data_IF_157083163180
#
_entry.id   IF_157083163180
#
_cell.length_a   1.000
_cell.length_b   1.000
_cell.length_c   1.000
_cell.angle_alpha   90.00
_cell.angle_beta   90.00
_cell.angle_gamma   90.00
#
_symmetry.space_group_name_H-M   'P 1'
#
loop_
_entity.id
_entity.type
_entity.pdbx_description
1 polymer ?
#
# COMPACT_ATOMS: atom_id res chain seq x y z
N UNK A 1 -30.74 36.84 11.67
CA UNK A 1 -30.62 36.65 12.05
C UNK A 1 -29.90 34.91 11.34
N UNK A 2 -29.37 35.00 10.09
CA UNK A 2 -28.25 33.55 9.43
C UNK A 2 -27.66 33.12 10.69
N UNK A 3 -28.42 31.73 11.03
CA UNK A 3 -27.41 30.63 11.97
C UNK A 3 -26.34 30.43 10.93
N UNK A 4 -25.40 31.23 11.12
CA UNK A 4 -23.97 30.40 10.02
C UNK A 4 -23.93 29.23 10.59
N UNK A 5 -24.19 28.06 9.79
CA UNK A 5 -23.92 26.48 10.06
C UNK A 5 -23.00 26.51 9.70
N UNK A 6 -21.91 26.12 10.88
CA UNK A 6 -20.81 25.77 10.87
C UNK A 6 -20.42 24.13 10.28
N UNK A 7 -19.72 24.01 9.48
CA UNK A 7 -19.29 23.00 8.70
C UNK A 7 -18.88 21.55 10.22
N UNK A 8 -18.79 20.77 10.04
CA UNK A 8 -18.63 19.51 10.99
C UNK A 8 -17.31 19.17 10.70
N UNK A 9 -16.36 19.95 11.75
CA UNK A 9 -14.69 19.27 11.92
C UNK A 9 -14.04 17.87 12.13
N UNK A 10 -15.47 17.30 12.78
CA UNK A 10 -15.42 15.89 13.14
C UNK A 10 -15.64 15.18 11.94
N UNK A 11 -16.67 15.10 11.05
CA UNK A 11 -17.26 14.71 9.89
C UNK A 11 -15.55 14.83 8.72
N UNK A 12 -15.09 16.18 8.60
CA UNK A 12 -14.26 16.32 7.66
C UNK A 12 -12.89 15.14 8.08
N UNK A 13 -12.60 15.31 9.51
CA UNK A 13 -11.64 14.45 10.16
C UNK A 13 -11.58 13.20 9.98
N UNK A 14 -13.21 12.71 9.89
CA UNK A 14 -12.90 11.06 10.08
C UNK A 14 -13.58 10.48 8.95
N UNK A 15 -13.81 11.20 7.61
CA UNK A 15 -13.90 10.90 5.84
C UNK A 15 -12.13 10.94 5.61
N UNK A 16 -11.19 12.19 6.06
CA UNK A 16 -10.13 11.78 6.14
C UNK A 16 -9.27 10.77 6.60
N UNK A 17 -9.84 10.46 7.76
CA UNK A 17 -8.69 9.05 8.82
C UNK A 17 -9.15 7.95 7.63
N UNK A 18 -10.41 7.56 7.34
CA UNK A 18 -10.66 6.76 6.39
C UNK A 18 -9.77 6.73 5.49
N UNK A 19 -9.52 7.69 4.51
CA UNK A 19 -8.58 7.44 3.35
C UNK A 19 -7.10 7.79 3.65
N UNK A 20 -6.99 8.24 4.92
CA UNK A 20 -5.77 7.72 5.61
C UNK A 20 -5.09 6.23 5.69
N UNK A 21 -6.32 5.39 5.88
CA UNK A 21 -5.89 4.41 5.93
C UNK A 21 -5.41 3.54 5.00
N UNK A 22 -5.63 3.95 3.58
CA UNK A 22 -5.35 3.45 2.43
C UNK A 22 -3.74 4.04 2.36
N UNK A 23 -3.20 4.94 2.78
CA UNK A 23 -1.35 5.08 3.01
C UNK A 23 -1.02 4.27 3.64
N UNK A 24 -1.63 4.31 5.03
CA UNK A 24 -1.13 2.78 6.05
C UNK A 24 -1.05 1.51 5.34
N UNK A 25 -1.74 0.97 4.70
CA UNK A 25 -1.87 -0.15 3.78
C UNK A 25 -0.76 0.02 2.89
N UNK A 26 -0.40 0.75 2.41
CA UNK A 26 0.38 1.23 1.29
C UNK A 26 1.78 0.98 2.41
N UNK A 27 2.29 1.73 3.04
CA UNK A 27 3.65 1.51 4.17
C UNK A 27 3.21 0.02 5.19
N UNK A 28 2.24 -0.51 4.84
CA UNK A 28 2.57 -1.91 5.74
C UNK A 28 2.68 -2.99 4.11
N UNK A 29 1.71 -3.16 3.38
CA UNK A 29 2.58 -4.06 2.24
C UNK A 29 3.92 -3.95 1.79
N UNK A 30 3.79 -2.65 1.64
CA UNK A 30 5.52 -2.64 1.63
C UNK A 30 6.48 -3.45 2.47
N UNK A 31 6.37 -2.97 3.81
CA UNK A 31 7.47 -3.73 4.68
C UNK A 31 7.13 -4.90 5.20
N UNK A 32 5.95 -5.64 4.96
CA UNK A 32 5.65 -7.26 5.62
C UNK A 32 6.72 -7.82 5.09
N UNK A 33 7.32 -7.86 3.83
CA UNK A 33 8.62 -8.38 3.35
C UNK A 33 9.60 -8.74 4.19
N UNK A 34 10.01 -7.53 4.87
CA UNK A 34 11.55 -7.51 5.70
C UNK A 34 11.43 -8.80 6.82
N UNK A 35 9.94 -9.05 7.12
CA UNK A 35 9.80 -10.01 8.56
C UNK A 35 9.62 -11.36 8.13
N UNK A 36 9.33 -11.37 6.35
CA UNK A 36 8.88 -13.03 6.20
C UNK A 36 9.79 -13.37 4.92
N UNK A 37 10.98 -12.43 4.80
CA UNK A 37 12.03 -12.73 3.74
C UNK A 37 12.78 -14.12 3.88
N UNK A 38 13.10 -13.99 4.94
CA UNK A 38 13.80 -15.30 5.45
C UNK A 38 12.91 -16.63 5.74
N UNK A 39 11.54 -16.64 6.30
CA UNK A 39 11.26 -17.72 6.32
C UNK A 39 11.14 -18.25 4.65
N UNK A 40 10.10 -17.33 4.12
CA UNK A 40 10.10 -17.30 2.51
C UNK A 40 11.58 -18.15 1.67
N UNK A 41 12.61 -17.18 2.24
CA UNK A 41 13.48 -17.99 1.40
C UNK A 41 13.75 -19.41 1.44
N UNK A 42 14.02 -20.18 2.98
CA UNK A 42 13.98 -20.90 3.65
C UNK A 42 12.80 -21.98 2.86
N UNK A 43 11.60 -21.56 3.23
CA UNK A 43 10.53 -22.52 2.55
C UNK A 43 10.46 -22.81 0.88
N UNK A 44 11.46 -21.51 -0.04
CA UNK A 44 11.37 -21.98 -1.35
C UNK A 44 12.60 -22.75 -1.62
N UNK A 45 13.47 -22.62 -0.83
CA UNK A 45 14.66 -23.35 -0.89
C UNK A 45 14.88 -25.12 -0.57
N UNK A 46 13.48 -25.54 -0.33
CA UNK A 46 13.28 -27.10 -0.12
C UNK A 46 12.04 -27.36 -1.33
N UNK A 47 12.25 -26.99 -2.28
CA UNK A 47 11.99 -27.02 -3.75
C UNK A 47 12.69 -28.36 -4.15
N UNK A 48 11.45 -29.08 -4.86
CA UNK A 48 12.29 -30.48 -5.46
C UNK A 48 11.67 -29.92 -6.74
N UNK A 49 10.91 -29.25 -7.72
CA UNK A 49 11.25 -29.54 -8.77
C UNK A 49 11.90 -28.00 -9.68
N UNK A 50 12.13 -27.06 -8.85
CA UNK A 50 12.94 -26.28 -9.96
C UNK A 50 14.64 -26.00 -8.20
N UNK A 51 15.22 -25.33 -8.93
CA UNK A 51 16.21 -24.49 -8.15
C UNK A 51 16.03 -23.06 -7.55
N UNK A 52 15.47 -22.70 -6.03
CA UNK A 52 15.18 -21.59 -5.82
C UNK A 52 16.52 -20.68 -5.66
N UNK A 53 16.86 -19.95 -6.87
CA UNK A 53 17.76 -18.73 -6.84
C UNK A 53 18.03 -17.56 -6.24
N UNK A 54 18.85 -16.69 -5.82
CA UNK A 54 18.99 -15.24 -5.14
C UNK A 54 17.87 -14.62 -6.27
N UNK A 55 18.15 -14.56 -7.75
CA UNK A 55 17.67 -13.85 -8.55
C UNK A 55 16.22 -14.45 -8.15
N UNK A 56 15.32 -15.26 -8.23
CA UNK A 56 14.20 -16.25 -7.87
C UNK A 56 13.56 -15.20 -6.61
N UNK A 57 14.51 -15.38 -5.75
CA UNK A 57 14.48 -14.33 -4.55
C UNK A 57 14.01 -12.81 -4.68
N UNK A 58 15.05 -12.11 -5.10
CA UNK A 58 14.93 -10.88 -5.42
C UNK A 58 13.78 -10.55 -6.02
N UNK A 59 13.45 -11.18 -7.44
CA UNK A 59 12.75 -10.95 -8.07
C UNK A 59 10.88 -11.27 -7.34
N UNK A 60 10.83 -12.16 -6.15
CA UNK A 60 9.48 -12.33 -5.48
C UNK A 60 9.71 -11.41 -4.50
N UNK A 61 10.68 -10.72 -3.70
CA UNK A 61 10.50 -9.93 -3.39
C UNK A 61 10.05 -8.62 -3.46
N UNK A 62 10.77 -8.20 -4.52
CA UNK A 62 10.24 -7.21 -5.74
C UNK A 62 9.32 -7.05 -6.59
N UNK A 63 8.61 -8.57 -6.48
CA UNK A 63 7.13 -8.83 -7.33
C UNK A 63 5.57 -7.58 -7.23
N UNK A 64 5.33 -7.17 -6.09
CA UNK A 64 4.46 -6.11 -5.81
C UNK A 64 4.86 -4.86 -6.45
N UNK A 65 6.52 -4.01 -6.59
CA UNK A 65 6.91 -3.17 -7.11
C UNK A 65 6.01 -3.03 -8.92
N UNK A 66 5.91 -4.31 -9.84
CA UNK A 66 5.62 -4.76 -10.93
C UNK A 66 3.74 -4.40 -11.25
N UNK A 67 3.63 -4.86 -9.73
CA UNK A 67 2.45 -4.23 -9.83
C UNK A 67 1.49 -2.76 -9.37
N UNK A 68 2.31 -2.30 -8.50
CA UNK A 68 2.73 -1.32 -8.25
C UNK A 68 2.55 0.02 -9.32
N UNK A 69 3.50 -0.58 -10.61
CA UNK A 69 3.85 0.23 -11.65
C UNK A 69 2.09 0.56 -12.49
N UNK A 70 1.58 -0.74 -12.56
CA UNK A 70 0.39 -1.03 -13.48
C UNK A 70 -0.77 -0.30 -12.52
N UNK A 71 -0.96 -0.73 -11.30
CA UNK A 71 -1.66 0.46 -10.29
C UNK A 71 -2.02 1.83 -10.58
N UNK A 72 -0.55 2.52 -10.65
CA UNK A 72 -0.57 3.89 -10.52
C UNK A 72 -0.25 4.34 -12.28
N UNK A 73 -0.08 3.59 -12.98
CA UNK A 73 -0.78 3.74 -14.44
C UNK A 73 -2.53 3.76 -14.73
N UNK A 74 -2.74 2.87 -13.61
CA UNK A 74 -4.39 3.22 -14.53
C UNK A 74 -4.79 4.01 -13.19
N UNK A 75 -4.28 4.83 -12.32
CA UNK A 75 -5.01 5.16 -11.50
C UNK A 75 -5.87 6.60 -11.94
N UNK A 76 -5.10 7.25 -12.81
CA UNK A 76 -5.90 8.33 -13.20
C UNK A 76 -6.81 7.96 -14.08
N UNK A 77 -7.33 7.01 -15.29
CA UNK A 77 -8.14 6.38 -15.75
C UNK A 77 -9.43 6.07 -14.87
N UNK A 78 -9.09 5.18 -13.58
CA UNK A 78 -9.97 4.61 -12.52
C UNK A 78 -11.08 6.11 -11.81
N UNK A 79 -9.71 6.84 -11.54
CA UNK A 79 -10.64 7.87 -10.63
C UNK A 79 -11.26 8.99 -11.43
N UNK A 80 -11.05 8.93 -12.65
CA UNK A 80 -11.96 9.86 -13.75
C UNK A 80 -13.22 9.01 -14.02
N UNK A 81 -12.92 7.84 -14.47
CA UNK A 81 -14.40 6.63 -14.90
C UNK A 81 -15.36 6.37 -14.18
N UNK A 82 -14.31 5.49 -12.82
CA UNK A 82 -15.37 5.33 -11.50
C UNK A 82 -15.50 6.27 -10.59
N UNK A 83 -14.92 7.31 -10.04
CA UNK A 83 -14.60 8.24 -8.80
C UNK A 83 -13.40 7.74 -8.40
N UNK A 84 -13.45 8.45 -7.69
CA UNK A 84 -12.36 8.07 -6.44
C UNK A 84 -12.95 7.21 -5.21
N UNK A 85 -14.08 7.26 -4.86
CA UNK A 85 -14.49 6.73 -4.13
C UNK A 85 -14.32 5.07 -4.47
N UNK A 86 -14.96 4.74 -5.69
CA UNK A 86 -14.85 3.55 -6.11
C UNK A 86 -13.60 3.23 -6.12
N UNK A 87 -12.94 3.59 -6.89
CA UNK A 87 -11.27 3.37 -6.71
C UNK A 87 -10.61 2.60 -5.62
N UNK A 88 -11.07 3.60 -4.20
CA UNK A 88 -10.70 3.22 -3.14
C UNK A 88 -11.30 1.75 -2.85
N UNK A 89 -12.49 1.25 -2.77
CA UNK A 89 -12.82 0.29 -2.80
C UNK A 89 -12.28 -0.48 -3.29
N UNK A 90 -12.32 -0.56 -4.79
CA UNK A 90 -11.30 -1.38 -5.67
C UNK A 90 -10.06 -1.94 -4.95
N UNK A 91 -9.15 -0.65 -4.68
CA UNK A 91 -7.84 -0.87 -3.60
C UNK A 91 -7.49 -1.57 -2.65
N UNK A 92 -9.41 -1.55 -2.04
CA UNK A 92 -9.02 -2.19 -0.73
C UNK A 92 -9.32 -3.87 -0.85
N UNK A 93 -10.27 -4.09 -1.90
CA UNK A 93 -10.66 -4.90 -2.13
C UNK A 93 -8.90 -6.04 -2.74
N UNK A 94 -8.32 -5.15 -3.04
CA UNK A 94 -7.10 -6.01 -3.84
C UNK A 94 -6.14 -6.74 -2.94
N UNK A 95 -5.86 -4.76 -2.14
CA UNK A 95 -4.92 -5.51 -0.45
C UNK A 95 -5.68 -6.74 -0.26
N UNK A 96 -7.23 -6.84 0.02
CA UNK A 96 -7.44 -8.08 0.76
C UNK A 96 -7.43 -9.15 -0.09
N UNK A 97 -7.31 -9.32 -1.04
CA UNK A 97 -7.69 -10.56 -1.97
C UNK A 97 -5.93 -10.99 -1.86
N UNK A 98 -4.74 -9.66 -1.93
CA UNK A 98 -3.75 -10.23 -1.85
C UNK A 98 -2.79 -11.02 -0.46
N UNK A 99 -3.58 -10.01 0.58
CA UNK A 99 -2.92 -10.89 1.82
C UNK A 99 -3.77 -11.83 2.25
N UNK A 100 -4.80 -12.47 1.35
CA UNK A 100 -5.02 -14.16 1.63
C UNK A 100 -4.40 -14.76 0.77
N UNK A 101 -4.34 -14.51 -0.17
CA UNK A 101 -3.68 -15.41 -1.21
C UNK A 101 -2.57 -15.08 -0.66
N UNK A 102 -1.69 -14.35 -0.14
CA UNK A 102 -0.36 -14.78 -0.14
C UNK A 102 -0.58 -15.55 1.10
N UNK A 103 -0.83 -15.42 2.17
CA UNK A 103 -1.31 -16.18 3.34
C UNK A 103 -1.36 -17.95 2.76
N UNK A 104 -2.55 -17.90 1.87
CA UNK A 104 -2.91 -19.30 1.30
C UNK A 104 -2.60 -19.49 -0.47
N UNK A 105 -1.55 -19.23 -0.68
CA UNK A 105 -0.86 -19.04 -2.23
C UNK A 105 -1.99 -20.23 -2.70
N UNK A 106 -2.08 -21.62 -2.14
CA UNK A 106 -2.74 -22.77 -2.75
C UNK A 106 -4.20 -22.44 -2.77
N UNK A 107 -4.72 -21.69 -2.04
CA UNK A 107 -6.25 -21.76 -2.43
C UNK A 107 -7.28 -21.59 -3.88
N UNK A 108 -6.86 -20.81 -4.30
CA UNK A 108 -7.10 -20.72 -5.95
C UNK A 108 -7.30 -21.72 -7.09
N UNK A 109 -5.56 -22.66 -7.16
CA UNK A 109 -5.25 -22.93 -7.72
C UNK A 109 -4.97 -24.58 -7.17
N UNK A 110 -5.35 -24.96 -6.34
CA UNK A 110 -5.34 -26.31 -5.77
C UNK A 110 -4.15 -26.77 -5.79
N UNK A 111 -3.15 -26.03 -5.77
CA UNK A 111 -1.39 -26.56 -5.66
C UNK A 111 -1.35 -26.90 -3.82
N UNK A 112 -0.58 -28.30 -4.04
CA UNK A 112 -0.50 -28.93 -2.76
C UNK A 112 0.33 -27.92 -1.61
N UNK A 113 0.75 -27.49 -0.36
CA UNK A 113 1.04 -26.74 -0.23
C UNK A 113 2.74 -26.67 0.25
N UNK A 114 3.41 -27.62 -0.06
CA UNK A 114 4.83 -28.05 -0.94
C UNK A 114 5.55 -27.01 -1.94
N UNK A 115 6.59 -26.30 -1.34
CA UNK A 115 6.87 -25.85 -2.19
C UNK A 115 7.42 -26.00 -3.96
N UNK A 116 6.57 -25.37 -4.35
CA UNK A 116 7.00 -26.20 -5.73
C UNK A 116 6.50 -24.61 -6.67
N UNK A 117 7.20 -25.03 -7.92
CA UNK A 117 6.64 -23.76 -9.37
C UNK A 117 5.77 -22.90 -8.90
N UNK A 118 4.73 -24.04 -9.21
CA UNK A 118 3.47 -23.75 -9.24
C UNK A 118 2.96 -22.30 -8.33
N UNK A 119 3.65 -23.02 -6.64
CA UNK A 119 3.47 -22.52 -5.16
C UNK A 119 3.96 -20.97 -5.75
N UNK A 120 4.66 -21.13 -5.79
CA UNK A 120 6.12 -19.61 -6.35
C UNK A 120 4.90 -18.39 -7.23
N UNK A 121 4.87 -18.84 -8.51
CA UNK A 121 4.35 -18.19 -9.46
C UNK A 121 2.64 -17.63 -8.68
N UNK A 122 2.22 -18.36 -8.09
CA UNK A 122 0.94 -18.06 -7.11
C UNK A 122 0.95 -17.04 -6.69
N UNK A 123 2.35 -17.33 -5.47
CA UNK A 123 2.69 -16.50 -4.90
C UNK A 123 2.73 -15.13 -5.26
N UNK A 124 3.54 -14.84 -6.17
CA UNK A 124 4.46 -13.65 -6.95
C UNK A 124 2.69 -13.21 -7.34
N UNK A 125 1.56 -14.12 -8.37
CA UNK A 125 0.44 -13.61 -8.80
C UNK A 125 -0.43 -12.16 -7.47
N UNK A 126 -0.39 -13.06 -6.16
CA UNK A 126 -1.40 -12.26 -5.17
C UNK A 126 -0.40 -10.87 -5.17
N UNK A 127 1.15 -11.23 -4.99
CA UNK A 127 1.92 -9.78 -4.55
C UNK A 127 1.70 -8.81 -6.00
N UNK A 128 1.92 -9.48 -6.75
CA UNK A 128 1.37 -8.47 -8.05
C UNK A 128 0.14 -8.33 -8.19
N UNK A 129 -0.75 -8.67 -7.47
CA UNK A 129 -2.44 -7.69 -7.18
C UNK A 129 -2.54 -6.90 -5.94
N UNK A 130 -2.01 -7.34 -4.96
CA UNK A 130 -1.34 -6.63 -3.78
C UNK A 130 -0.93 -5.28 -4.49
N UNK A 131 0.16 -5.24 -4.95
CA UNK A 131 0.66 -4.25 -5.84
C UNK A 131 0.14 -3.25 -6.46
N UNK A 132 -1.12 -3.83 -7.11
CA UNK A 132 -2.02 -3.00 -8.16
C UNK A 132 -2.89 -1.88 -6.96
N UNK A 133 -2.96 -2.44 -5.82
CA UNK A 133 -4.00 -1.75 -4.77
C UNK A 133 -3.10 -0.80 -4.09
N UNK A 134 -1.88 -1.23 -4.22
CA UNK A 134 -0.70 -0.18 -3.76
C UNK A 134 -0.57 1.36 -4.54
N UNK A 135 -0.30 1.03 -5.75
CA UNK A 135 -0.11 1.96 -7.21
C UNK A 135 -1.72 2.60 -7.33
N UNK A 136 -2.91 2.08 -6.80
CA UNK A 136 -3.88 2.67 -6.77
C UNK A 136 -4.33 3.79 -5.58
N UNK A 137 -3.93 3.18 -4.32
CA UNK A 137 -4.04 4.05 -3.04
C UNK A 137 -3.02 4.97 -3.11
N UNK A 138 -1.90 4.63 -3.35
CA UNK A 138 -0.95 5.74 -3.33
C UNK A 138 -1.12 7.49 -3.82
N UNK A 139 -1.62 7.01 -5.47
CA UNK A 139 -2.22 8.13 -6.36
C UNK A 139 -3.41 9.05 -5.61
N UNK A 140 -4.85 7.94 -5.16
CA UNK A 140 -5.85 7.87 -5.05
C UNK A 140 -6.31 8.41 -3.61
N UNK A 141 -4.97 8.21 -2.79
CA UNK A 141 -5.61 8.54 -1.11
C UNK A 141 -5.32 10.26 -0.96
N UNK A 142 -4.31 10.56 -1.40
CA UNK A 142 -3.45 12.34 -1.69
C UNK A 142 -5.04 12.91 -2.33
N UNK A 143 -5.06 12.49 -3.96
CA UNK A 143 -6.26 13.14 -4.51
C UNK A 143 -7.22 13.15 -3.95
N UNK A 144 -8.32 12.19 -3.07
CA UNK A 144 -9.27 12.60 -2.35
C UNK A 144 -9.04 13.28 -1.45
N UNK A 145 -8.22 13.36 -0.86
CA UNK A 145 -7.92 14.18 0.48
C UNK A 145 -8.01 15.52 0.03
N UNK A 146 -7.37 15.66 -0.87
CA UNK A 146 -7.16 17.09 -1.81
C UNK A 146 -8.33 17.63 -1.59
N UNK A 147 -9.05 17.05 -2.17
CA UNK A 147 -10.10 17.23 -3.05
C UNK A 147 -11.45 17.76 -2.24
N UNK A 148 -11.24 16.98 -0.99
CA UNK A 148 -12.44 16.85 0.08
C UNK A 148 -11.94 18.25 1.67
N UNK A 149 -10.79 18.20 1.18
CA UNK A 149 -9.85 19.32 2.36
C UNK A 149 -10.48 20.53 1.53
N UNK A 150 -10.50 21.79 2.65
CA UNK A 150 -10.68 23.14 3.05
C UNK A 150 -9.62 23.64 2.33
N UNK A 151 -8.88 24.58 1.86
CA UNK A 151 -7.94 25.02 1.41
C UNK A 151 -6.95 25.84 2.74
N UNK A 152 -7.35 26.03 3.57
CA UNK A 152 -6.73 26.87 4.44
C UNK A 152 -5.71 25.23 5.30
N UNK A 153 -6.50 24.15 5.28
CA UNK A 153 -5.49 23.24 6.23
C UNK A 153 -5.06 22.12 4.96
N UNK A 154 -5.85 22.10 4.09
CA UNK A 154 -5.28 20.93 2.49
C UNK A 154 -3.82 20.57 2.75
N UNK A 155 -2.87 21.23 2.59
CA UNK A 155 -1.79 20.66 2.98
C UNK A 155 -1.43 19.64 4.10
N UNK A 156 -1.85 20.04 5.26
CA UNK A 156 -1.51 19.60 6.51
C UNK A 156 -2.89 17.80 6.43
N UNK A 157 -3.81 18.25 6.12
CA UNK A 157 -4.09 16.90 5.37
C UNK A 157 -3.86 15.99 4.94
N UNK A 158 -2.98 16.80 3.86
CA UNK A 158 -2.75 15.35 2.63
C UNK A 158 -1.22 14.87 3.19
N UNK A 159 -0.63 15.94 3.86
CA UNK A 159 0.33 15.34 4.73
C UNK A 159 0.29 14.03 5.93
N UNK A 160 -0.70 13.97 6.12
CA UNK A 160 -1.29 12.60 7.10
C UNK A 160 -1.08 11.85 6.30
N UNK A 161 -1.24 11.23 4.89
CA UNK A 161 -1.24 10.17 4.05
C UNK A 161 -0.01 10.03 4.32
N UNK A 162 0.93 10.37 3.70
CA UNK A 162 2.74 10.22 4.05
C UNK A 162 2.92 10.11 5.47
N UNK A 163 2.62 10.65 6.46
CA UNK A 163 2.63 10.17 7.80
C UNK A 163 2.14 8.91 8.21
N UNK A 164 0.81 8.87 7.51
CA UNK A 164 0.31 7.25 8.06
C UNK A 164 1.35 5.79 6.88
N UNK A 165 1.72 6.51 5.81
CA UNK A 165 2.72 5.27 5.27
C UNK A 165 3.86 5.04 6.03
N UNK A 166 4.48 5.78 6.85
CA UNK A 166 5.60 5.38 7.56
C UNK A 166 5.35 4.94 8.75
N UNK A 167 4.21 5.36 9.42
CA UNK A 167 3.42 4.55 10.37
C UNK A 167 2.82 3.63 10.45
N UNK A 168 2.64 2.75 8.77
CA UNK A 168 1.93 1.71 8.78
C UNK A 168 3.36 0.62 8.31
N UNK A 169 4.34 0.97 8.24
CA UNK A 169 5.75 0.82 8.36
C UNK A 169 6.43 0.06 9.49
N UNK A 170 6.04 1.08 10.46
CA UNK A 170 6.23 1.17 11.76
C UNK A 170 5.55 -0.06 12.04
N UNK A 171 4.60 0.04 12.68
CA UNK A 171 3.30 -1.05 12.57
C UNK A 171 3.55 -2.15 12.19
N UNK A 172 3.74 -2.69 11.24
CA UNK A 172 4.23 -4.03 10.46
C UNK A 172 5.24 -4.40 11.04
N UNK A 173 6.39 -4.24 11.21
CA UNK A 173 7.34 -4.28 11.90
C UNK A 173 7.07 -5.19 13.13
N UNK A 174 6.24 -4.19 14.19
CA UNK A 174 5.78 -4.38 15.57
C UNK A 174 5.44 -5.44 15.17
N UNK A 175 4.11 -6.07 14.08
CA UNK A 175 3.22 -6.94 14.56
C UNK A 175 4.74 -8.12 13.35
N UNK A 176 4.90 -8.22 12.76
CA UNK A 176 6.28 -9.00 12.56
C UNK A 176 6.81 -9.45 13.34
N UNK A 177 7.13 -8.57 14.49
CA UNK A 177 7.81 -9.12 15.95
C UNK A 177 7.20 -10.03 16.29
N UNK A 178 5.60 -9.40 17.06
CA UNK A 178 4.75 -10.38 17.43
C UNK A 178 4.92 -11.24 17.04
N UNK A 179 4.44 -11.95 15.87
CA UNK A 179 3.94 -12.88 14.81
C UNK A 179 5.19 -14.30 15.16
N UNK A 180 6.43 -13.39 14.75
CA UNK A 180 7.82 -14.30 15.36
C UNK A 180 8.07 -14.81 16.40
N UNK A 181 7.33 -13.69 17.66
CA UNK A 181 7.42 -13.79 18.95
C UNK A 181 8.60 -14.73 19.62
N UNK A 182 9.09 -15.93 19.90
CA UNK A 182 10.20 -16.79 20.86
C UNK A 182 11.09 -17.83 19.47
N UNK A 183 9.90 -17.32 18.20
CA UNK A 183 10.28 -18.58 17.15
C UNK A 183 11.63 -18.23 16.26
N UNK A 184 12.52 -18.63 15.82
CA UNK A 184 13.73 -18.34 15.32
C UNK A 184 13.71 -18.03 14.01
N UNK A 185 14.22 -17.16 13.29
CA UNK A 185 14.42 -16.70 11.88
C UNK A 185 15.48 -17.94 11.12
N UNK A 186 15.20 -18.29 10.06
CA UNK A 186 16.03 -18.81 9.93
C UNK A 186 17.63 -18.30 9.21
N UNK A 187 18.06 -18.98 9.70
CA UNK A 187 20.04 -18.38 9.19
C UNK A 187 20.44 -18.71 8.06
N UNK A 188 20.78 -18.23 6.69
CA UNK A 188 20.98 -19.37 5.79
C UNK A 188 22.16 -18.26 5.64
N UNK A 189 23.00 -19.21 5.27
CA UNK A 189 24.67 -18.98 4.66
C UNK A 189 25.15 -19.66 3.64
N UNK A 190 26.07 -19.24 2.75
CA UNK A 190 26.06 -19.64 1.62
C UNK A 190 27.59 -20.86 1.49
N UNK A 191 27.15 -22.12 2.01
CA UNK A 191 28.33 -22.92 1.91
C UNK A 191 28.82 -23.04 0.37
N UNK A 192 29.79 -23.65 0.10
CA UNK A 192 30.73 -24.33 -1.33
C UNK A 192 29.48 -23.72 -2.29
N UNK A 193 29.11 -22.17 -2.48
CA UNK A 193 28.31 -21.57 -3.78
C UNK A 193 26.98 -22.03 -3.35
N UNK A 194 26.26 -22.79 -2.53
CA UNK A 194 25.07 -23.23 -2.25
C UNK A 194 24.41 -22.26 -1.23
N UNK A 195 23.43 -21.95 -0.83
CA UNK A 195 22.35 -21.04 0.03
C UNK A 195 22.15 -22.55 1.09
N UNK A 196 22.24 -22.56 2.14
CA UNK A 196 21.89 -23.83 3.29
C UNK A 196 21.25 -23.03 4.94
N UNK A 197 20.37 -23.47 5.32
CA UNK A 197 19.71 -23.33 6.63
C UNK A 197 20.66 -23.79 7.27
N UNK A 198 21.37 -23.09 8.27
CA UNK A 198 22.10 -23.65 9.36
C UNK A 198 21.74 -23.89 10.58
N UNK A 199 19.59 -23.71 10.83
CA UNK A 199 20.01 -23.94 11.99
C UNK A 199 18.01 -24.12 12.07
N UNK A 200 18.42 -25.15 11.01
CA UNK A 200 16.50 -25.78 10.22
C UNK A 200 15.72 -26.34 11.46
N UNK A 201 15.90 -27.06 12.55
CA UNK A 201 15.32 -27.35 13.23
C UNK A 201 14.68 -26.23 14.19
N UNK A 202 15.25 -25.37 14.72
CA UNK A 202 15.00 -24.06 15.57
C UNK A 202 14.09 -22.89 14.58
N UNK A 203 14.54 -23.23 13.35
CA UNK A 203 13.82 -22.41 12.65
C UNK A 203 12.46 -22.70 11.76
N UNK A 204 11.96 -24.33 12.41
CA UNK A 204 11.16 -24.90 11.52
C UNK A 204 9.48 -24.42 11.18
N UNK A 205 9.28 -23.90 12.18
CA UNK A 205 8.08 -22.99 12.68
C UNK A 205 7.81 -21.50 11.53
N UNK A 206 8.94 -20.78 11.54
CA UNK A 206 9.45 -19.69 10.82
C UNK A 206 9.29 -20.07 9.39
N UNK A 207 10.12 -20.97 8.84
CA UNK A 207 10.16 -21.65 7.57
C UNK A 207 8.86 -21.93 6.80
N UNK A 208 8.01 -22.98 7.71
CA UNK A 208 7.03 -23.66 7.21
C UNK A 208 5.50 -22.47 7.04
N UNK A 209 5.67 -21.74 8.20
CA UNK A 209 4.25 -21.01 8.14
C UNK A 209 4.30 -19.90 8.81
N UNK A 210 5.63 -19.58 9.33
CA UNK A 210 5.32 -17.94 9.94
C UNK A 210 5.24 -16.69 9.17
N UNK A 211 6.36 -16.94 7.66
CA UNK A 211 6.17 -15.77 6.69
C UNK A 211 4.81 -15.64 6.42
N UNK A 212 3.68 -16.67 6.42
CA UNK A 212 2.15 -16.91 5.76
C UNK A 212 1.69 -15.98 6.50
N UNK A 213 1.48 -16.35 7.75
CA UNK A 213 0.90 -15.49 8.90
C UNK A 213 1.17 -14.01 8.92
N UNK A 214 2.70 -13.67 8.66
CA UNK A 214 3.10 -12.05 8.47
C UNK A 214 2.39 -11.32 7.38
N UNK A 215 2.24 -12.14 5.66
CA UNK A 215 1.38 -11.32 4.58
C UNK A 215 -0.23 -11.44 5.08
N UNK A 216 -0.45 -12.22 6.19
CA UNK A 216 -1.99 -13.33 6.36
C UNK A 216 -2.44 -11.71 7.25
N UNK A 217 -1.74 -10.59 8.24
CA UNK A 217 -1.79 -10.01 8.80
C UNK A 217 -2.15 -8.88 8.44
N UNK A 218 -1.92 -8.62 7.41
CA UNK A 218 -2.41 -7.39 6.01
C UNK A 218 -3.80 -7.22 5.93
N UNK A 219 -4.55 -8.95 6.29
CA UNK A 219 -5.60 -8.54 5.97
C UNK A 219 -6.87 -8.45 6.69
N UNK A 220 -6.40 -7.91 7.71
CA UNK A 220 -7.59 -7.09 9.24
C UNK A 220 -6.86 -5.60 8.68
N UNK A 221 -6.38 -4.95 8.50
CA UNK A 221 -5.99 -3.74 8.24
C UNK A 221 -6.54 -3.31 6.79
N UNK A 222 -6.56 -3.87 5.69
CA UNK A 222 -6.96 -4.39 4.27
C UNK A 222 -8.72 -4.09 4.66
N UNK A 223 -9.01 -5.15 5.30
CA UNK A 223 -10.69 -5.57 5.30
C UNK A 223 -11.34 -4.53 6.01
N UNK A 224 -10.67 -3.71 6.75
CA UNK A 224 -11.06 -2.71 7.82
C UNK A 224 -11.11 -1.51 6.28
N UNK A 225 -10.05 -1.36 6.41
CA UNK A 225 -10.06 -0.10 4.83
C UNK A 225 -11.31 -0.13 3.75
N UNK A 226 -11.33 -1.40 3.33
CA UNK A 226 -12.01 -1.83 2.60
C UNK A 226 -13.70 -1.25 3.03
N UNK A 227 -14.09 -2.21 4.04
CA UNK A 227 -15.83 -1.59 4.44
C UNK A 227 -16.02 0.02 5.08
N UNK A 228 -14.79 0.51 5.57
CA UNK A 228 -14.36 2.10 5.80
C UNK A 228 -14.90 3.29 4.84
N UNK A 229 -14.35 2.72 3.92
CA UNK A 229 -14.46 3.13 2.11
C UNK A 229 -15.71 3.15 2.06
N UNK A 230 -16.68 2.41 2.27
CA UNK A 230 -17.96 2.37 1.55
C UNK A 230 -18.28 3.55 2.53
N UNK A 231 -18.19 3.64 3.29
CA UNK A 231 -19.32 5.09 4.64
C UNK A 231 -18.55 6.58 3.95
N UNK A 232 -17.63 6.74 3.57
CA UNK A 232 -17.38 7.90 2.99
C UNK A 232 -18.23 8.51 1.73
N UNK A 233 -18.42 9.52 1.67
CA UNK A 233 -19.04 10.01 0.31
C UNK A 233 -17.93 10.16 -0.86
N UNK A 234 -18.36 10.02 -2.01
CA UNK A 234 -17.15 10.54 -3.08
C UNK A 234 -17.14 12.10 -2.83
N UNK A 235 -15.98 12.44 -4.08
CA UNK A 235 -15.58 13.67 -3.76
C UNK A 235 -16.23 14.76 -4.70
N UNK A 236 -16.48 15.96 -3.71
CA UNK A 236 -17.53 16.63 -4.52
C UNK A 236 -17.08 17.58 -5.96
N UNK A 237 -15.65 17.41 -6.01
CA UNK A 237 -15.13 17.91 -7.75
C UNK A 237 -15.68 16.13 -8.56
N UNK A 238 -15.57 15.16 -8.56
CA UNK A 238 -16.09 14.23 -9.26
C UNK A 238 -17.33 14.50 -9.14
N UNK A 239 -17.95 14.78 -8.57
CA UNK A 239 -19.74 14.54 -8.03
C UNK A 239 -20.13 15.75 -9.12
N UNK A 240 -19.64 16.95 -9.14
CA UNK A 240 -19.72 18.41 -10.13
C UNK A 240 -19.17 17.56 -11.61
N UNK A 241 -18.50 17.26 -11.86
CA UNK A 241 -17.82 16.14 -13.19
C UNK A 241 -18.93 15.39 -13.72
N UNK A 242 -19.53 14.55 -12.95
CA UNK A 242 -20.56 13.71 -13.59
C UNK A 242 -22.08 14.17 -12.95
N UNK A 243 -22.21 15.66 -13.08
CA UNK A 243 -23.40 16.72 -13.23
C UNK A 243 -24.37 16.25 -11.86
N UNK A 244 -24.01 15.29 -10.97
CA UNK A 244 -24.18 15.12 -9.47
C UNK A 244 -24.45 16.37 -8.63
N UNK A 245 -24.73 18.04 -8.57
CA UNK A 245 -24.44 19.03 -8.22
C UNK A 245 -24.91 18.97 -6.94
N UNK A 246 -26.27 18.51 -6.54
CA UNK A 246 -27.35 18.23 -5.75
C UNK A 246 -26.30 17.37 -4.24
N UNK A 247 -25.58 16.06 -5.01
CA UNK A 247 -25.21 15.90 -4.17
C UNK A 247 -23.88 16.52 -3.67
N UNK A 248 -23.05 16.98 -4.71
CA UNK A 248 -21.89 18.03 -4.05
C UNK A 248 -21.97 19.08 -3.09
N UNK A 249 -23.28 19.42 -3.13
CA UNK A 249 -23.90 20.48 -2.37
C UNK A 249 -23.88 20.26 -1.12
N UNK A 250 -24.33 18.92 -1.06
CA UNK A 250 -24.74 18.17 0.70
C UNK A 250 -23.34 17.68 1.31
N UNK A 251 -22.59 17.33 0.34
CA UNK A 251 -20.92 17.20 1.00
C UNK A 251 -20.59 18.14 1.36
N UNK A 252 -20.30 19.54 0.41
CA UNK A 252 -19.93 20.92 1.18
C UNK A 252 -20.62 21.76 2.57
N UNK A 253 -21.86 21.03 2.33
CA UNK A 253 -22.60 22.16 3.19
C UNK A 253 -22.29 21.09 4.42
N UNK A 254 -21.93 19.27 4.47
CA UNK A 254 -21.20 18.97 6.13
C UNK A 254 -20.01 19.20 5.72
N UNK A 255 -19.39 19.69 5.51
CA UNK A 255 -17.48 20.32 5.39
C UNK A 255 -17.74 21.61 5.11
N UNK A 256 -18.05 22.47 5.00
CA UNK A 256 -17.61 23.96 4.90
C UNK A 256 -18.57 24.65 5.13
N UNK A 257 -20.38 24.11 5.70
CA UNK A 257 -21.55 24.59 6.45
C UNK A 257 -21.88 25.84 5.25
N UNK A 258 -22.14 27.19 5.64
CA UNK A 258 -22.54 28.21 4.97
C UNK A 258 -21.70 28.80 3.86
N UNK A 259 -20.50 28.27 3.60
CA UNK A 259 -19.31 28.63 2.43
C UNK A 259 -19.69 27.44 1.53
N UNK A 260 -20.57 26.19 1.33
CA UNK A 260 -21.00 25.09 0.57
C UNK A 260 -21.26 25.71 -0.45
N UNK A 261 -22.01 27.12 -1.07
CA UNK A 261 -22.44 27.23 -2.25
C UNK A 261 -21.46 27.87 -3.06
N UNK A 262 -20.20 28.65 -2.61
CA UNK A 262 -19.89 29.46 -3.16
C UNK A 262 -18.53 28.47 -3.76
N UNK A 263 -18.39 27.38 -2.66
CA UNK A 263 -17.18 25.96 -3.22
C UNK A 263 -17.59 26.18 -4.58
N UNK A 264 -18.71 25.45 -4.34
CA UNK A 264 -19.54 24.64 -5.28
C UNK A 264 -19.17 25.57 -6.63
N UNK A 265 -19.65 26.78 -6.51
CA UNK A 265 -19.29 27.72 -7.56
C UNK A 265 -18.01 28.25 -8.37
N UNK A 266 -17.02 27.54 -7.28
CA UNK A 266 -15.44 28.08 -7.65
C UNK A 266 -14.94 26.56 -8.30
N UNK A 267 -15.79 25.39 -8.01
CA UNK A 267 -15.45 23.68 -8.71
C UNK A 267 -15.84 23.77 -9.77
N UNK A 268 -17.14 24.16 -10.18
CA UNK A 268 -17.64 24.32 -11.11
C UNK A 268 -17.26 24.76 -12.54
N UNK A 269 -16.48 26.50 -12.11
CA UNK A 269 -15.95 27.16 -12.59
C UNK A 269 -14.27 26.43 -13.44
N UNK A 270 -13.87 25.27 -12.14
CA UNK A 270 -12.45 25.14 -12.28
C UNK A 270 -12.53 23.80 -13.28
N UNK A 271 -13.95 23.11 -13.13
CA UNK A 271 -14.79 21.85 -13.81
C UNK A 271 -14.71 22.29 -15.89
N UNK A 272 -15.49 23.33 -16.17
CA UNK A 272 -15.69 23.78 -17.27
C UNK A 272 -14.24 24.63 -17.76
N UNK A 273 -13.43 24.75 -16.91
CA UNK A 273 -11.95 25.22 -17.83
C UNK A 273 -11.35 24.22 -18.53
N UNK A 274 -11.12 24.27 -20.04
CA UNK A 274 -10.48 23.29 -21.14
C UNK A 274 -9.34 22.87 -20.10
N UNK A 275 -8.90 21.45 -20.37
CA UNK A 275 -8.08 20.61 -19.75
C UNK A 275 -6.82 21.47 -20.98
N UNK A 276 -5.85 22.09 -19.81
CA UNK A 276 -4.83 22.73 -20.60
C UNK A 276 -3.64 21.22 -20.88
N UNK A 277 -3.21 21.37 -22.21
CA UNK A 277 -2.28 20.49 -22.80
C UNK A 277 -1.22 20.39 -21.46
N UNK A 278 -0.35 19.22 -21.24
CA UNK A 278 0.61 19.03 -19.96
C UNK A 278 1.81 19.30 -19.54
N UNK A 279 1.97 20.25 -21.14
CA UNK A 279 3.33 20.99 -21.48
C UNK A 279 2.91 22.43 -21.59
N UNK A 280 1.90 22.37 -21.46
CA UNK A 280 1.46 23.88 -20.91
C UNK A 280 2.18 24.89 -20.23
N UNK A 281 2.32 24.01 -18.81
CA UNK A 281 3.37 24.91 -17.81
C UNK A 281 5.20 24.96 -17.69
N UNK A 282 5.45 24.32 -18.77
CA UNK A 282 6.85 23.74 -19.25
C UNK A 282 7.69 22.49 -19.45
N UNK A 283 8.11 22.04 -19.67
CA UNK A 283 9.21 20.99 -19.60
C UNK A 283 9.87 20.70 -18.42
N UNK A 284 10.48 22.17 -17.45
CA UNK A 284 11.17 22.15 -16.69
C UNK A 284 10.04 21.75 -15.14
N UNK A 285 8.78 21.48 -15.15
CA UNK A 285 7.92 21.13 -14.42
C UNK A 285 7.54 19.82 -14.03
N UNK A 286 7.48 18.83 -15.53
CA UNK A 286 7.80 17.87 -15.57
C UNK A 286 8.80 17.21 -15.55
N UNK A 287 10.20 18.00 -16.15
CA UNK A 287 11.34 17.14 -15.68
C UNK A 287 12.07 17.05 -14.21
N UNK A 288 11.41 18.40 -13.24
CA UNK A 288 11.79 18.20 -11.59
C UNK A 288 11.07 17.30 -11.24
N UNK A 289 9.86 17.01 -11.82
CA UNK A 289 8.89 15.95 -11.36
C UNK A 289 9.35 14.81 -11.42
N UNK A 290 9.89 14.17 -12.52
CA UNK A 290 10.68 12.42 -13.40
C UNK A 290 11.86 12.51 -11.90
N UNK A 291 12.71 13.91 -12.25
CA UNK A 291 14.27 13.85 -11.28
C UNK A 291 14.16 13.52 -10.22
N UNK A 292 12.97 14.13 -9.32
CA UNK A 292 13.28 13.72 -7.81
C UNK A 292 12.47 12.58 -7.58
N UNK A 293 11.56 11.84 -8.61
CA UNK A 293 10.89 10.64 -8.61
C UNK A 293 12.72 9.17 -8.37
N UNK A 294 13.09 9.61 -9.69
CA UNK A 294 14.06 9.35 -9.98
C UNK A 294 15.26 8.89 -8.66
N UNK A 295 15.63 10.19 -8.57
CA UNK A 295 16.35 10.21 -7.25
C UNK A 295 15.74 9.54 -5.89
N UNK A 296 14.35 9.51 -5.84
CA UNK A 296 13.85 8.74 -4.34
C UNK A 296 14.38 7.65 -4.63
N UNK A 297 14.08 6.92 -5.88
CA UNK A 297 14.03 5.30 -6.22
C UNK A 297 16.06 5.39 -5.55
N UNK A 298 16.33 5.92 -6.80
CA UNK A 298 17.90 5.71 -6.59
C UNK A 298 18.95 5.66 -5.48
N UNK A 299 18.40 6.54 -4.70
CA UNK A 299 18.72 5.83 -2.62
C UNK A 299 18.71 4.01 -2.44
N UNK A 300 17.70 4.00 -3.04
CA UNK A 300 17.86 2.10 -2.68
C UNK A 300 16.77 2.22 -1.30
N UNK A 301 15.82 2.99 -1.10
CA UNK A 301 15.04 3.12 0.05
C UNK A 301 14.02 1.72 0.06
N UNK A 302 13.88 1.15 -0.86
CA UNK A 302 13.17 0.17 -0.74
C UNK A 302 14.01 -1.29 -0.49
N UNK A 303 15.17 -0.67 -0.86
CA UNK A 303 16.47 -2.54 -1.02
C UNK A 303 16.61 -2.41 1.04
N UNK A 304 16.90 -1.49 1.05
CA UNK A 304 16.98 -1.10 2.27
C UNK A 304 15.56 -1.54 3.20
N UNK A 305 14.48 -1.24 3.09
CA UNK A 305 13.11 -1.24 3.79
C UNK A 305 13.24 -2.95 3.59
N UNK A 306 12.98 -3.73 2.41
CA UNK A 306 13.12 -4.97 2.03
C UNK A 306 13.86 -5.97 3.43
N UNK A 307 15.52 -5.38 3.22
CA UNK A 307 16.68 -6.25 3.65
C UNK A 307 16.89 -5.70 4.85
N UNK A 308 15.96 -4.74 5.56
CA UNK A 308 16.89 -4.59 6.88
C UNK A 308 16.80 -5.47 7.89
N UNK A 309 16.44 -6.40 8.35
CA UNK A 309 16.50 -7.56 9.61
C UNK A 309 17.57 -8.32 9.08
N UNK A 310 17.87 -8.59 7.54
CA UNK A 310 19.04 -9.09 7.65
C UNK A 310 20.73 -8.02 7.43
N UNK A 311 20.09 -6.94 6.46
CA UNK A 311 21.46 -6.04 6.95
C UNK A 311 22.19 -5.76 7.81
N UNK A 312 21.27 -5.19 9.04
CA UNK A 312 21.49 -5.34 10.64
C UNK A 312 21.95 -6.77 11.24
N UNK A 313 21.55 -7.94 10.55
CA UNK A 313 22.28 -8.91 10.78
C UNK A 313 23.35 -9.20 10.89
N UNK A 314 23.95 -9.11 9.51
CA UNK A 314 25.28 -9.38 9.36
C UNK A 314 26.13 -8.39 9.59
N UNK A 315 25.37 -6.99 10.31
CA UNK A 315 26.11 -5.93 11.22
C UNK A 315 26.51 -6.49 12.78
N UNK A 316 26.61 -8.09 12.80
CA UNK A 316 26.49 -8.50 14.32
C UNK A 316 25.12 -7.79 15.07
N UNK A 317 24.42 -7.39 14.89
CA UNK A 317 23.06 -7.30 15.89
C UNK A 317 22.21 -8.48 16.26
N UNK A 318 22.28 -9.28 17.19
CA UNK A 318 21.59 -10.39 16.93
C UNK A 318 20.37 -10.26 18.02
N UNK A 319 20.31 -9.22 18.73
CA UNK A 319 18.74 -8.64 19.28
C UNK A 319 17.64 -9.28 18.30
N UNK A 320 16.85 -9.98 18.37
CA UNK A 320 15.60 -10.33 17.75
C UNK A 320 15.16 -9.11 17.34
N UNK A 321 14.79 -8.34 18.51
CA UNK A 321 13.98 -6.85 17.78
C UNK A 321 14.36 -5.80 16.92
N UNK A 322 15.97 -6.06 17.02
CA UNK A 322 16.56 -5.37 15.85
C UNK A 322 16.23 -6.01 14.18
N UNK A 323 16.21 -7.18 14.81
CA UNK A 323 16.62 -7.98 13.46
C UNK A 323 15.18 -7.94 12.43
N UNK A 324 13.86 -7.64 13.47
CA UNK A 324 12.30 -7.35 13.03
C UNK A 324 11.74 -6.16 13.13
N UNK A 325 12.52 -5.11 13.70
CA UNK A 325 12.09 -3.54 13.41
C UNK A 325 13.28 -2.47 12.77
#
# INVERSE_FOLDING_TARGET
>A
METTQRGSRAYLFSIVLVAVIGGLLFGYDTAVISGAEKGLQAFFMGATDFTYTNAWHGFTCASALVGCVIGSALSGWLATNLGRKRSLILAGVLFFVSALGSMYPEFIFFSGGEPTMGLLITFNIYRVIGGVGVGLASAICPMYIGEVAPSNIRGMLVSWNQFAIIFGQLVVYFVNFLILGSHANPVIEMVHGVNQIVNPDAAAWTTATGWRYMFGSEAVPAGLFALLICLVPETPRYLVMTGQESRALRVLERINGSAAAQILADIKNTVTVKTERLFAYGYLCIFIGIMLSVFQQAIGINAVLYYAPRIFGDMGMENPMVQTV
#
